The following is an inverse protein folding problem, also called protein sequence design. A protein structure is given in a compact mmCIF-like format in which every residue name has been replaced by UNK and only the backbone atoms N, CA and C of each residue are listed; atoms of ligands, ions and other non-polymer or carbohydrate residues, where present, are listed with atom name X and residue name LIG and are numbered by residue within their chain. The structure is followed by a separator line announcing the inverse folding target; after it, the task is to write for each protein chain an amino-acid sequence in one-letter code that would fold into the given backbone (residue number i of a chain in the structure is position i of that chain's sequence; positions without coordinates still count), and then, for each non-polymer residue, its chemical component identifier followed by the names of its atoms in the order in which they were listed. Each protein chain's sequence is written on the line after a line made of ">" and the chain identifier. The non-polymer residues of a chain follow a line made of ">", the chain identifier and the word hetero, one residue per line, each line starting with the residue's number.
data_IF_467163654236
#
_entry.id   IF_467163654236
#
_cell.length_a   1.000
_cell.length_b   1.000
_cell.length_c   1.000
_cell.angle_alpha   90.00
_cell.angle_beta   90.00
_cell.angle_gamma   90.00
#
_symmetry.space_group_name_H-M   'P 1'
#
loop_
_entity.id
_entity.type
_entity.pdbx_description
1 polymer ?
#
# COMPACT_ATOMS: atom_id res chain seq x y z
N UNK A 1 -12.06 62.73 4.47
CA UNK A 1 -12.48 62.80 6.08
C UNK A 1 -11.11 63.55 6.65
N UNK A 2 -11.60 64.49 7.14
CA UNK A 2 -10.46 64.88 8.47
C UNK A 2 -10.71 65.10 9.77
N UNK A 3 -12.04 64.03 9.90
CA UNK A 3 -12.97 64.50 11.63
C UNK A 3 -12.33 63.19 12.25
N UNK A 4 -11.85 62.41 11.43
CA UNK A 4 -11.47 60.50 12.17
C UNK A 4 -10.00 60.44 12.28
N UNK A 5 -9.26 61.24 11.67
CA UNK A 5 -7.88 61.03 10.83
C UNK A 5 -7.51 59.79 10.05
N UNK A 6 -8.64 59.32 9.71
CA UNK A 6 -8.43 57.70 9.17
C UNK A 6 -8.10 58.24 7.33
N UNK A 7 -7.37 56.94 6.92
CA UNK A 7 -6.65 57.98 5.41
C UNK A 7 -8.65 57.08 4.41
N UNK A 8 -8.53 57.46 3.52
CA UNK A 8 -9.89 57.06 2.69
C UNK A 8 -9.46 55.58 2.33
N UNK A 9 -8.85 55.08 1.86
CA UNK A 9 -7.91 53.91 1.53
C UNK A 9 -8.63 52.75 2.86
N UNK A 10 -8.69 52.60 4.06
CA UNK A 10 -8.45 52.47 5.12
C UNK A 10 -10.15 51.99 5.30
N UNK A 11 -11.13 52.91 4.99
CA UNK A 11 -12.50 53.00 5.31
C UNK A 11 -12.75 52.35 4.12
N UNK A 12 -12.59 52.53 2.86
CA UNK A 12 -13.08 51.40 1.62
C UNK A 12 -12.25 49.88 1.55
N UNK A 13 -11.13 49.54 1.99
CA UNK A 13 -11.09 48.31 2.37
C UNK A 13 -12.00 47.60 3.46
N UNK A 14 -12.12 48.23 4.59
CA UNK A 14 -13.32 47.43 5.05
C UNK A 14 -14.56 47.81 4.57
N UNK A 15 -14.49 48.28 4.02
CA UNK A 15 -16.13 48.61 3.30
C UNK A 15 -16.30 46.81 2.24
N UNK A 16 -15.24 46.68 1.55
CA UNK A 16 -15.14 45.51 0.77
C UNK A 16 -14.79 44.67 1.49
N UNK A 17 -14.46 44.42 3.02
CA UNK A 17 -14.20 43.26 3.58
C UNK A 17 -15.79 42.95 4.30
N UNK A 18 -16.36 43.45 4.48
CA UNK A 18 -17.71 43.33 4.92
C UNK A 18 -18.74 42.81 4.46
N UNK A 19 -19.04 41.87 4.99
CA UNK A 19 -20.40 41.19 3.97
C UNK A 19 -21.60 41.61 3.71
N UNK A 20 -22.71 41.27 3.21
CA UNK A 20 -24.06 41.73 3.32
C UNK A 20 -24.37 41.73 4.58
N UNK A 21 -24.16 40.81 5.42
CA UNK A 21 -24.87 40.76 6.93
C UNK A 21 -24.14 41.52 7.98
N UNK A 22 -23.48 42.19 7.78
CA UNK A 22 -22.47 43.28 8.21
C UNK A 22 -20.94 42.63 9.22
N UNK A 23 -20.73 41.38 8.54
CA UNK A 23 -19.72 40.61 9.33
C UNK A 23 -18.60 40.97 8.69
N UNK A 24 -17.30 41.56 9.19
CA UNK A 24 -15.69 41.33 8.52
C UNK A 24 -15.32 39.94 8.48
N UNK A 25 -15.34 39.58 7.24
CA UNK A 25 -14.23 38.59 6.71
C UNK A 25 -12.79 38.32 7.31
N UNK A 26 -12.68 36.80 7.88
CA UNK A 26 -11.62 36.46 8.26
C UNK A 26 -10.24 37.02 7.84
N UNK A 27 -9.61 37.12 9.23
CA UNK A 27 -8.16 37.74 8.21
C UNK A 27 -7.22 36.87 7.56
N UNK A 28 -7.02 36.70 7.02
CA UNK A 28 -6.02 35.34 6.03
C UNK A 28 -4.82 36.23 5.98
N UNK A 29 -4.33 37.37 6.50
CA UNK A 29 -2.48 37.76 6.41
C UNK A 29 -1.97 36.37 7.05
N UNK A 30 -0.74 36.32 6.40
CA UNK A 30 -0.13 34.75 6.44
C UNK A 30 -0.45 33.66 5.64
N UNK A 31 -1.83 33.48 5.32
CA UNK A 31 -2.48 32.34 5.14
C UNK A 31 -2.96 32.45 3.57
N UNK A 32 -1.93 31.90 3.08
CA UNK A 32 -2.05 32.10 1.00
C UNK A 32 -1.93 30.77 0.73
N UNK A 33 -2.74 30.47 0.14
CA UNK A 33 -3.01 29.14 -1.28
C UNK A 33 -1.94 28.62 -1.83
N UNK A 34 -0.91 29.87 -2.12
CA UNK A 34 0.84 29.76 -2.39
C UNK A 34 1.26 27.89 -2.37
N UNK A 35 1.07 27.68 -0.78
CA UNK A 35 2.07 26.82 -0.60
C UNK A 35 1.22 25.62 -0.98
N UNK A 36 2.82 25.04 -1.71
CA UNK A 36 2.67 23.59 -2.24
C UNK A 36 2.20 22.64 -1.68
N UNK A 37 0.95 22.18 -1.54
CA UNK A 37 -0.21 21.12 -0.92
C UNK A 37 0.48 19.55 -1.58
N UNK A 38 1.07 18.94 -0.16
CA UNK A 38 1.13 17.43 -0.76
C UNK A 38 -0.12 16.78 -1.16
N UNK A 39 0.36 15.56 -1.75
CA UNK A 39 -1.27 15.09 -2.20
C UNK A 39 -2.24 13.99 -0.87
N UNK A 40 -3.59 14.14 -0.65
CA UNK A 40 -4.18 13.76 0.34
C UNK A 40 -3.75 12.05 0.93
N UNK A 41 -3.68 11.33 -0.70
CA UNK A 41 -3.58 9.66 -0.86
C UNK A 41 -2.16 9.55 0.16
N UNK A 42 -0.88 10.42 -0.41
CA UNK A 42 -0.01 10.61 0.11
C UNK A 42 0.42 10.56 1.49
N UNK A 43 -0.86 11.49 2.32
CA UNK A 43 -1.19 12.02 3.83
C UNK A 43 -1.53 10.41 4.18
N UNK A 44 -2.41 10.26 3.51
CA UNK A 44 -3.47 8.84 4.23
C UNK A 44 -2.09 7.91 4.57
N UNK A 45 -1.56 7.45 3.70
CA UNK A 45 -0.44 6.17 3.68
C UNK A 45 0.42 6.90 4.84
N UNK A 46 0.73 7.88 4.66
CA UNK A 46 2.18 8.27 5.84
C UNK A 46 1.49 7.77 7.42
N UNK A 47 0.13 8.53 7.05
CA UNK A 47 -0.72 8.58 8.12
C UNK A 47 -0.75 6.86 9.21
N UNK A 48 -1.38 6.00 7.95
CA UNK A 48 -1.36 4.71 8.67
C UNK A 48 -0.27 4.06 8.90
N UNK A 49 0.90 4.42 8.32
CA UNK A 49 2.43 3.83 8.78
C UNK A 49 2.08 3.79 9.90
N UNK A 50 2.18 5.68 10.27
CA UNK A 50 2.54 5.92 11.80
C UNK A 50 1.39 5.29 12.86
N UNK A 51 0.31 4.83 12.32
CA UNK A 51 -0.91 3.74 13.11
C UNK A 51 -0.13 2.77 13.65
N UNK A 52 0.33 2.28 12.54
CA UNK A 52 0.97 0.42 12.76
C UNK A 52 1.87 0.62 13.54
N UNK A 53 2.67 1.42 13.78
CA UNK A 53 4.09 1.31 14.89
C UNK A 53 3.13 1.53 16.22
N UNK A 54 4.01 0.35 17.14
CA UNK A 54 3.63 0.11 18.49
C UNK A 54 3.78 1.76 19.30
N UNK A 55 2.66 1.70 19.80
CA UNK A 55 2.54 2.99 20.83
C UNK A 55 2.82 2.51 22.00
N UNK A 56 3.46 3.84 23.15
CA UNK A 56 3.52 3.26 24.61
C UNK A 56 2.79 4.45 25.42
N UNK A 57 2.76 3.94 26.40
CA UNK A 57 2.03 5.13 27.69
C UNK A 57 3.13 5.65 28.18
N UNK A 58 2.93 6.98 28.44
CA UNK A 58 3.86 8.32 29.21
C UNK A 58 4.13 7.92 30.55
N UNK A 59 5.19 7.13 30.18
CA UNK A 59 5.97 6.73 31.04
C UNK A 59 6.29 7.69 32.89
N UNK A 60 6.07 8.65 32.73
CA UNK A 60 6.58 10.41 33.10
C UNK A 60 5.46 10.93 33.70
N UNK A 61 4.32 10.71 32.99
CA UNK A 61 2.98 11.52 33.63
C UNK A 61 2.45 11.68 35.11
N UNK A 62 2.79 12.79 35.63
CA UNK A 62 2.21 13.22 37.60
C UNK A 62 0.87 13.61 36.39
N UNK A 63 0.54 13.81 35.91
CA UNK A 63 -1.20 14.03 35.39
C UNK A 63 -1.22 13.45 34.14
N UNK A 64 -2.75 12.77 34.00
CA UNK A 64 -3.49 12.00 33.55
C UNK A 64 -3.27 12.62 32.00
N UNK A 65 -2.79 12.50 30.90
CA UNK A 65 -2.61 13.06 29.44
C UNK A 65 -2.93 11.45 28.56
N UNK A 66 -3.56 11.63 27.49
CA UNK A 66 -4.45 10.95 26.88
C UNK A 66 -3.67 10.61 25.87
N UNK A 67 -2.67 11.28 25.26
CA UNK A 67 -1.31 11.16 24.78
C UNK A 67 -0.11 9.79 24.47
N UNK A 68 -0.64 8.88 23.37
CA UNK A 68 0.34 8.19 23.18
C UNK A 68 1.54 8.43 22.46
N UNK A 69 2.86 7.19 22.57
CA UNK A 69 4.07 8.28 22.20
C UNK A 69 4.49 7.10 21.84
N UNK A 70 5.97 6.97 20.79
CA UNK A 70 6.53 6.08 20.42
C UNK A 70 8.01 6.00 21.24
N UNK A 71 8.46 4.51 21.35
CA UNK A 71 9.30 4.13 22.28
C UNK A 71 10.65 4.30 22.00
N UNK A 72 10.69 5.62 21.06
CA UNK A 72 12.07 6.48 20.59
C UNK A 72 13.07 5.33 20.33
N UNK A 73 13.44 4.37 20.05
CA UNK A 73 13.93 3.07 20.15
C UNK A 73 14.69 3.39 18.46
N UNK A 74 14.02 4.21 17.26
CA UNK A 74 14.23 4.59 16.12
C UNK A 74 14.13 5.98 15.96
N UNK A 75 15.01 6.54 15.07
CA UNK A 75 15.37 7.66 14.70
C UNK A 75 13.70 7.90 13.77
N UNK A 76 13.59 9.65 13.36
CA UNK A 76 12.89 9.46 12.61
C UNK A 76 13.28 9.27 11.03
N UNK A 77 14.75 9.15 10.70
CA UNK A 77 15.31 8.81 9.98
C UNK A 77 15.05 7.10 9.31
N UNK A 78 15.28 6.82 10.22
CA UNK A 78 15.37 5.33 10.43
C UNK A 78 13.51 4.61 10.03
N UNK A 79 12.84 5.19 10.95
CA UNK A 79 11.31 5.57 10.73
C UNK A 79 10.57 5.57 8.79
N UNK A 80 11.73 6.93 8.79
CA UNK A 80 11.19 6.93 7.09
C UNK A 80 11.46 5.91 6.46
N UNK A 81 13.06 5.41 6.24
CA UNK A 81 13.49 4.26 5.33
C UNK A 81 12.68 3.07 5.37
N UNK A 82 12.29 2.87 7.01
CA UNK A 82 10.86 1.55 7.12
C UNK A 82 10.12 1.61 6.15
N UNK A 83 9.05 3.25 6.04
CA UNK A 83 8.07 3.74 5.88
C UNK A 83 8.54 2.89 3.76
N UNK A 84 9.76 3.20 3.66
CA UNK A 84 9.90 3.51 1.85
C UNK A 84 10.00 1.92 1.74
N UNK A 85 10.81 1.20 2.47
CA UNK A 85 10.65 -0.37 2.61
C UNK A 85 9.37 -0.70 2.23
N UNK A 86 8.37 -0.57 3.42
CA UNK A 86 6.69 -0.68 2.98
C UNK A 86 6.78 -0.38 1.82
N UNK A 87 6.47 0.75 1.04
CA UNK A 87 6.30 1.32 0.01
C UNK A 87 6.68 0.48 -0.78
N UNK A 88 8.38 -0.28 -1.29
CA UNK A 88 8.96 -0.89 -2.03
C UNK A 88 8.06 -1.85 -2.42
N UNK A 89 7.55 -2.83 -1.34
CA UNK A 89 7.01 -3.94 -1.46
C UNK A 89 5.39 -3.72 -1.92
N UNK A 90 4.58 -2.65 -1.52
CA UNK A 90 3.63 -2.53 -2.15
C UNK A 90 3.66 -1.84 -4.52
N UNK A 91 4.92 -1.42 -4.46
CA UNK A 91 5.05 -1.24 -5.83
C UNK A 91 5.42 -2.87 -6.43
N UNK A 92 4.63 -2.69 -7.88
CA UNK A 92 4.49 -3.80 -8.92
C UNK A 92 5.77 -4.53 -8.95
N UNK A 93 6.02 -5.57 -9.31
CA UNK A 93 7.06 -6.47 -9.84
C UNK A 93 7.32 -5.87 -10.61
N UNK A 94 6.28 -5.45 -12.07
CA UNK A 94 6.55 -5.75 -13.13
C UNK A 94 5.73 -4.62 -13.83
N UNK A 95 6.35 -3.85 -14.82
CA UNK A 95 5.67 -2.46 -15.47
C UNK A 95 5.81 -2.62 -17.12
N UNK A 96 6.11 -4.06 -17.55
CA UNK A 96 5.89 -4.18 -18.90
C UNK A 96 4.92 -4.51 -19.42
N UNK A 97 3.61 -4.50 -18.61
CA UNK A 97 2.20 -4.64 -19.25
C UNK A 97 1.41 -3.29 -18.53
N UNK A 98 0.86 -2.39 -19.76
CA UNK A 98 -0.25 -1.99 -19.93
C UNK A 98 -1.68 -1.75 -18.74
N UNK A 99 -2.30 -0.96 -18.45
CA UNK A 99 -3.78 -1.74 -17.77
C UNK A 99 -4.94 -2.15 -18.53
N UNK A 100 -4.27 -2.22 -19.74
CA UNK A 100 -5.07 -2.60 -21.32
C UNK A 100 -4.65 -4.06 -21.75
N UNK A 101 -3.68 -4.37 -21.04
CA UNK A 101 -2.96 -5.40 -21.15
C UNK A 101 -2.09 -6.09 -22.51
N UNK A 102 -1.74 -4.90 -22.90
CA UNK A 102 -0.38 -4.53 -23.56
C UNK A 102 0.77 -4.71 -23.80
N UNK A 103 1.83 -5.74 -24.07
CA UNK A 103 3.34 -5.40 -23.37
C UNK A 103 3.83 -4.43 -24.04
N UNK A 104 4.81 -3.83 -22.93
CA UNK A 104 5.72 -2.65 -23.13
C UNK A 104 7.06 -3.04 -23.06
N UNK A 105 7.72 -2.70 -24.40
CA UNK A 105 9.09 -2.98 -24.06
C UNK A 105 9.64 -1.38 -24.06
N UNK A 106 10.84 -1.79 -23.15
CA UNK A 106 11.38 -0.52 -22.22
C UNK A 106 12.21 0.52 -23.62
N UNK A 107 12.86 -0.58 -24.65
CA UNK A 107 13.78 0.05 -25.94
C UNK A 107 12.79 0.63 -26.39
N UNK A 108 11.09 0.46 -27.26
CA UNK A 108 10.63 0.77 -27.77
C UNK A 108 9.97 2.29 -27.62
N UNK A 109 10.03 2.26 -25.78
CA UNK A 109 9.64 3.90 -25.37
C UNK A 109 10.14 4.98 -25.93
N UNK A 110 9.50 5.97 -26.45
CA UNK A 110 9.61 7.22 -27.15
C UNK A 110 9.32 8.37 -26.12
N UNK A 111 8.06 8.46 -25.23
CA UNK A 111 8.01 9.35 -24.43
C UNK A 111 6.80 8.72 -22.78
N UNK A 112 7.63 9.44 -21.95
CA UNK A 112 6.94 8.86 -21.04
C UNK A 112 6.81 9.88 -20.22
N UNK A 113 5.17 10.00 -19.75
CA UNK A 113 4.44 11.00 -19.51
C UNK A 113 4.35 10.95 -17.54
N UNK A 114 4.62 11.26 -17.17
CA UNK A 114 3.92 11.23 -15.09
C UNK A 114 3.00 12.72 -15.20
N UNK A 115 1.92 12.25 -14.27
CA UNK A 115 0.53 13.10 -14.16
C UNK A 115 0.86 13.21 -12.62
N UNK A 116 0.36 14.49 -11.93
CA UNK A 116 0.37 14.82 -10.93
C UNK A 116 -0.79 14.28 -10.19
N UNK A 117 -1.91 14.01 -11.01
CA UNK A 117 -3.09 13.90 -10.64
C UNK A 117 -3.68 12.68 -10.80
N UNK A 118 -2.66 11.60 -11.03
CA UNK A 118 -2.44 10.24 -11.09
C UNK A 118 -1.04 9.31 -10.97
N UNK A 119 -0.61 9.53 -9.49
CA UNK A 119 1.00 9.91 -8.58
C UNK A 119 1.24 8.07 -9.10
N UNK A 120 0.34 6.80 -9.23
CA UNK A 120 0.30 5.72 -9.42
C UNK A 120 0.70 5.12 -10.51
N UNK A 121 0.02 5.97 -11.38
CA UNK A 121 0.71 5.38 -13.16
C UNK A 121 1.58 6.64 -13.58
N UNK A 122 2.13 5.82 -14.97
CA UNK A 122 2.42 6.77 -15.81
C UNK A 122 2.45 6.27 -16.80
N UNK A 123 2.22 7.48 -17.98
CA UNK A 123 2.08 7.32 -18.94
C UNK A 123 3.06 7.06 -20.40
N UNK A 124 2.73 5.85 -21.18
CA UNK A 124 3.75 5.68 -22.57
C UNK A 124 3.03 5.62 -23.55
N UNK A 125 3.92 6.35 -24.51
CA UNK A 125 4.14 5.78 -26.45
C UNK A 125 5.06 5.52 -26.41
N UNK A 126 5.25 4.77 -27.53
CA UNK A 126 6.26 3.68 -28.56
C UNK A 126 6.42 4.54 -29.58
N UNK A 127 5.01 5.02 -30.17
CA UNK A 127 5.25 6.01 -31.37
C UNK A 127 5.47 7.85 -30.99
N UNK A 128 5.95 8.43 -31.89
CA UNK A 128 5.68 9.32 -32.13
C UNK A 128 4.02 10.12 -32.88
N UNK A 129 3.66 9.33 -33.41
CA UNK A 129 2.37 9.50 -34.31
C UNK A 129 1.62 9.08 -33.19
N UNK A 130 1.73 8.09 -31.92
CA UNK A 130 0.64 7.99 -31.19
C UNK A 130 -0.51 9.19 -30.80
N UNK A 131 -2.10 9.14 -31.09
CA UNK A 131 -2.31 10.38 -30.47
C UNK A 131 -2.45 10.23 -28.78
N UNK A 132 -2.76 8.76 -27.98
CA UNK A 132 -3.38 8.60 -27.12
C UNK A 132 -1.92 7.79 -26.23
N UNK A 133 -2.32 8.17 -25.04
CA UNK A 133 -0.79 7.07 -24.32
C UNK A 133 -1.83 6.22 -23.55
N UNK A 134 -0.50 4.88 -23.44
CA UNK A 134 -0.98 3.76 -23.15
C UNK A 134 -0.62 3.87 -21.08
N UNK A 135 -1.87 3.55 -20.27
CA UNK A 135 -1.24 3.30 -18.91
C UNK A 135 -0.97 2.79 -18.61
N UNK A 136 0.26 2.49 -17.96
CA UNK A 136 1.24 1.56 -17.09
C UNK A 136 0.41 1.86 -15.50
N UNK A 137 0.08 0.78 -14.54
CA UNK A 137 0.40 0.86 -13.05
C UNK A 137 1.62 0.53 -12.35
N UNK A 138 2.19 1.31 -11.11
CA UNK A 138 3.21 0.76 -10.79
C UNK A 138 2.73 0.57 -9.57
N UNK A 139 1.24 0.34 -9.41
CA UNK A 139 1.53 0.02 -7.77
C UNK A 139 0.87 -1.92 -7.87
N UNK A 140 1.66 -2.69 -6.96
CA UNK A 140 1.10 -4.29 -7.21
C UNK A 140 -0.22 -4.48 -6.89
N UNK A 141 -1.10 -4.32 -8.22
CA UNK A 141 -2.00 -5.36 -7.91
C UNK A 141 -2.67 -6.94 -8.00
N UNK A 142 -1.52 -7.30 -7.49
CA UNK A 142 -1.45 -8.81 -6.49
C UNK A 142 -2.58 -9.11 -5.69
N UNK A 143 -3.27 -9.58 -6.14
CA UNK A 143 -4.76 -9.93 -5.50
C UNK A 143 -4.60 -9.49 -3.72
N UNK A 144 -5.27 -8.59 -2.78
CA UNK A 144 -5.59 -9.20 -1.55
C UNK A 144 -6.28 -10.30 -1.61
N UNK A 145 -5.90 -11.25 -0.74
CA UNK A 145 -6.16 -12.11 -0.45
C UNK A 145 -7.86 -11.89 0.20
N UNK A 146 -8.86 -12.75 -0.91
CA UNK A 146 -9.93 -12.94 -0.60
C UNK A 146 -10.62 -12.76 1.13
N UNK A 147 -11.70 -12.05 1.10
CA UNK A 147 -12.44 -11.94 2.41
C UNK A 147 -12.09 -13.65 2.52
N UNK A 148 -12.33 -13.71 3.97
CA UNK A 148 -12.32 -15.33 4.99
C UNK A 148 -13.56 -15.93 4.63
N UNK A 149 -14.66 -14.87 4.44
CA UNK A 149 -15.94 -16.03 3.93
C UNK A 149 -16.10 -16.43 2.83
N UNK A 150 -15.31 -15.80 1.70
CA UNK A 150 -15.29 -16.45 0.29
C UNK A 150 -14.28 -17.42 0.41
N UNK A 151 -13.16 -18.06 1.64
CA UNK A 151 -12.01 -18.57 0.86
C UNK A 151 -13.05 -20.05 1.16
N UNK A 152 -13.53 -20.82 0.26
CA UNK A 152 -13.74 -22.83 0.31
C UNK A 152 -12.27 -23.31 0.07
N UNK A 153 -11.72 -23.75 1.03
CA UNK A 153 -10.67 -24.89 1.16
C UNK A 153 -10.56 -25.67 0.02
N UNK A 154 -10.54 -26.13 -0.90
CA UNK A 154 -10.38 -27.30 -2.14
C UNK A 154 -9.74 -28.33 -0.93
N UNK A 155 -10.92 -29.76 -0.86
CA UNK A 155 -10.06 -30.73 -0.16
C UNK A 155 -8.40 -30.87 -0.41
N UNK A 156 -7.81 -31.61 0.20
CA UNK A 156 -5.61 -31.22 -0.40
C UNK A 156 -5.75 -32.95 -0.96
N UNK A 157 -7.11 -33.44 -0.56
CA UNK A 157 -6.66 -35.25 -1.08
C UNK A 157 -8.75 -35.35 -1.67
N UNK A 158 -9.12 -35.61 -2.63
CA UNK A 158 -10.06 -36.38 -3.22
C UNK A 158 -10.27 -38.11 -2.96
N UNK A 159 -9.42 -38.76 -2.53
CA UNK A 159 -9.15 -39.73 -2.14
C UNK A 159 -7.93 -40.33 -1.58
N UNK A 160 -7.99 -41.88 -1.43
CA UNK A 160 -6.56 -42.32 -0.71
C UNK A 160 -5.70 -42.29 -1.84
N UNK A 161 -3.95 -41.59 -1.08
CA UNK A 161 -3.11 -41.09 -2.16
C UNK A 161 -2.35 -42.94 -2.42
N UNK A 162 -2.13 -43.41 -3.48
CA UNK A 162 -1.66 -44.70 -3.98
C UNK A 162 -0.23 -44.33 -3.61
N UNK A 163 0.23 -45.41 -3.02
CA UNK A 163 1.97 -45.10 -2.73
C UNK A 163 2.35 -45.82 -4.19
N UNK A 164 3.97 -44.95 -4.32
CA UNK A 164 5.27 -45.05 -5.82
C UNK A 164 5.32 -46.63 -5.98
N UNK A 165 5.50 -47.23 -6.52
CA UNK A 165 6.41 -48.27 -6.90
C UNK A 165 7.73 -48.70 -6.57
N UNK A 166 7.93 -47.71 -6.17
CA UNK A 166 9.34 -47.70 -5.48
C UNK A 166 9.34 -47.97 -3.97
N UNK A 167 8.39 -47.37 -3.61
CA UNK A 167 7.51 -47.43 -2.34
C UNK A 167 7.63 -49.07 -1.81
N UNK A 168 6.58 -49.13 -2.97
CA UNK A 168 5.97 -50.34 -2.55
C UNK A 168 7.13 -51.57 -2.61
N UNK A 169 7.89 -51.66 -3.30
CA UNK A 169 8.85 -52.84 -3.33
C UNK A 169 10.34 -52.26 -2.71
N UNK A 170 10.06 -51.11 -2.13
CA UNK A 170 11.11 -50.93 -0.66
C UNK A 170 10.55 -52.13 0.65
N UNK A 171 9.19 -51.40 0.49
CA UNK A 171 7.97 -52.42 1.92
C UNK A 171 8.32 -54.12 1.79
N UNK A 172 7.86 -54.33 0.42
CA UNK A 172 8.51 -55.62 -0.21
C UNK A 172 9.66 -56.39 0.28
N UNK A 173 10.77 -55.61 0.35
CA UNK A 173 12.36 -56.15 0.24
C UNK A 173 12.17 -56.28 2.13
N UNK A 174 11.73 -55.02 2.65
CA UNK A 174 12.01 -55.12 4.43
C UNK A 174 11.08 -56.10 4.93
N UNK A 175 10.07 -56.63 4.50
CA UNK A 175 9.36 -57.97 4.24
C UNK A 175 10.19 -59.56 4.03
N UNK A 176 10.79 -59.15 3.42
CA UNK A 176 11.35 -60.41 2.65
C UNK A 176 12.83 -60.55 3.50
N UNK A 177 13.35 -59.22 4.07
CA UNK A 177 14.41 -59.25 5.23
C UNK A 177 13.80 -59.35 6.96
N UNK A 178 12.88 -59.96 6.98
CA UNK A 178 12.20 -59.69 8.08
C UNK A 178 12.49 -59.04 9.07
N UNK A 179 12.77 -57.61 8.07
CA UNK A 179 12.81 -56.55 9.66
C UNK A 179 11.72 -56.31 10.27
N UNK A 180 10.62 -56.57 9.25
CA UNK A 180 9.05 -56.04 9.85
C UNK A 180 8.59 -56.75 10.16
N UNK A 181 7.64 -57.51 11.23
CA UNK A 181 7.10 -58.27 11.98
C UNK A 181 5.86 -59.06 11.32
N UNK A 182 5.69 -60.64 10.58
CA UNK A 182 4.81 -60.86 10.02
C UNK A 182 3.22 -60.64 10.16
N UNK A 183 3.33 -60.36 12.16
CA UNK A 183 2.13 -59.81 12.16
C UNK A 183 1.38 -58.76 11.44
N UNK A 184 2.44 -57.46 10.59
CA UNK A 184 1.80 -57.01 10.12
C UNK A 184 1.44 -56.95 8.68
N UNK A 185 1.95 -57.99 8.15
CA UNK A 185 1.26 -58.81 7.12
C UNK A 185 0.37 -58.16 6.49
N UNK A 186 -1.02 -58.11 6.94
CA UNK A 186 -2.33 -58.16 6.25
C UNK A 186 -3.00 -56.50 6.14
N UNK A 187 -2.34 -56.04 6.87
CA UNK A 187 -2.10 -54.38 6.40
C UNK A 187 -1.55 -53.88 5.62
N UNK A 188 0.04 -54.56 5.61
CA UNK A 188 0.93 -53.95 4.22
C UNK A 188 0.11 -54.63 2.63
N UNK A 189 -0.24 -55.80 2.79
CA UNK A 189 -0.71 -56.53 1.68
C UNK A 189 -2.35 -55.81 1.01
N UNK A 190 -2.30 -54.75 2.04
CA UNK A 190 -3.92 -54.42 1.55
C UNK A 190 -3.56 -52.84 1.18
N UNK A 191 -2.63 -52.46 0.91
CA UNK A 191 -1.39 -50.66 0.96
C UNK A 191 -0.76 -51.23 -0.55
N UNK A 192 0.03 -51.96 -1.03
CA UNK A 192 0.49 -52.42 -1.65
C UNK A 192 -0.07 -53.03 -2.82
#
# INVERSE_FOLDING_TARGET
>A
MRTLDISDRAIRTVKEKVDENGIIENDLRGKHSNHIRVDETVIADIKKFIEAIPRIESHYTRQTSSREFIDGGKTITELFRDFQEAQKKDWGPNFNKTTSGNAVTWNDLKIIRVVKSAPFSFFVKTSYKDKEYQEVSIRNRRKKLLPLSELTPTKAYTGKQELSENKKKDLRELFAKKLIPSFYADFYNTIL
#
